data_IF_148104826903
#
_entry.id   IF_148104826903
#
_cell.length_a   1.000
_cell.length_b   1.000
_cell.length_c   1.000
_cell.angle_alpha   90.00
_cell.angle_beta   90.00
_cell.angle_gamma   90.00
#
_symmetry.space_group_name_H-M   'P 1'
#
loop_
_entity.id
_entity.type
_entity.pdbx_description
1 polymer ?
#
# COMPACT_ATOMS: atom_id res chain seq x y z
N UNK A 1 -22.46 -6.08 -32.67
CA UNK A 1 -22.04 -6.97 -31.57
C UNK A 1 -21.71 -5.99 -30.46
N UNK A 2 -22.52 -6.40 -29.46
CA UNK A 2 -22.78 -5.17 -28.16
C UNK A 2 -21.77 -6.18 -27.16
N UNK A 3 -20.62 -5.14 -26.96
CA UNK A 3 -19.02 -5.72 -26.00
C UNK A 3 -19.77 -5.71 -24.70
N UNK A 4 -19.28 -7.16 -24.76
CA UNK A 4 -19.43 -7.61 -22.83
C UNK A 4 -19.15 -6.97 -22.24
N UNK A 5 -19.88 -6.36 -21.80
CA UNK A 5 -20.11 -5.66 -20.26
C UNK A 5 -19.53 -6.48 -19.48
N UNK A 6 -17.97 -5.67 -19.33
CA UNK A 6 -16.87 -6.66 -18.78
C UNK A 6 -17.48 -6.95 -17.38
N UNK A 7 -17.58 -8.38 -16.83
CA UNK A 7 -18.51 -9.00 -15.52
C UNK A 7 -17.40 -8.45 -14.63
N UNK A 8 -16.62 -7.16 -14.46
CA UNK A 8 -15.65 -6.76 -12.98
C UNK A 8 -16.83 -5.74 -12.86
N UNK A 9 -16.71 -4.87 -14.45
CA UNK A 9 -17.34 -3.46 -14.13
C UNK A 9 -18.84 -3.56 -13.53
N UNK A 10 -19.66 -4.45 -14.22
CA UNK A 10 -21.13 -5.12 -13.49
C UNK A 10 -20.82 -5.50 -12.00
N UNK A 11 -20.06 -5.33 -11.09
CA UNK A 11 -19.47 -5.42 -10.06
C UNK A 11 -18.99 -4.81 -9.47
N UNK A 12 -19.37 -3.00 -9.97
CA UNK A 12 -18.96 -1.85 -9.28
C UNK A 12 -17.31 -1.85 -9.61
N UNK A 13 -16.50 -2.73 -9.90
CA UNK A 13 -14.68 -2.18 -10.22
C UNK A 13 -14.70 -1.61 -11.11
N UNK A 14 -13.99 -0.67 -11.03
CA UNK A 14 -13.06 0.60 -11.59
C UNK A 14 -12.26 -0.10 -12.38
N UNK A 15 -11.85 -0.93 -13.51
CA UNK A 15 -10.53 -1.35 -13.75
C UNK A 15 -9.88 -0.50 -14.84
N UNK A 16 -10.33 0.23 -15.47
CA UNK A 16 -9.88 1.37 -16.83
C UNK A 16 -9.19 2.26 -15.61
N UNK A 17 -10.16 2.61 -14.54
CA UNK A 17 -9.76 3.79 -13.62
C UNK A 17 -9.62 4.99 -14.40
N UNK A 18 -10.60 5.28 -15.53
CA UNK A 18 -10.58 6.39 -16.41
C UNK A 18 -11.05 7.67 -15.54
N UNK A 19 -11.73 7.72 -15.24
CA UNK A 19 -12.50 8.60 -14.26
C UNK A 19 -11.66 8.99 -13.32
N UNK A 20 -10.62 8.49 -13.04
CA UNK A 20 -9.38 9.02 -11.62
C UNK A 20 -8.38 9.82 -12.77
N UNK A 21 -8.22 9.26 -14.00
CA UNK A 21 -7.15 9.70 -14.65
C UNK A 21 -7.85 11.60 -14.82
N UNK A 22 -8.92 11.37 -15.35
CA UNK A 22 -9.26 12.88 -15.74
C UNK A 22 -9.06 13.41 -14.68
N UNK A 23 -9.58 13.36 -13.21
CA UNK A 23 -9.51 13.96 -12.52
C UNK A 23 -7.61 14.70 -11.96
N UNK A 24 -6.75 13.15 -12.26
CA UNK A 24 -5.23 13.53 -11.53
C UNK A 24 -5.01 13.96 -12.81
N UNK A 25 -5.05 14.59 -13.94
CA UNK A 25 -4.60 15.07 -15.11
C UNK A 25 -4.58 16.27 -14.54
N UNK A 26 -5.09 17.26 -13.55
CA UNK A 26 -5.19 18.25 -13.68
C UNK A 26 -4.94 18.63 -12.02
N UNK A 27 -4.27 17.72 -11.55
CA UNK A 27 -4.10 17.88 -10.01
C UNK A 27 -2.38 18.58 -10.42
N UNK A 28 -2.11 19.39 -9.16
CA UNK A 28 -0.55 19.60 -9.29
C UNK A 28 0.65 18.26 -9.19
N UNK A 29 1.19 18.51 -10.19
CA UNK A 29 2.06 17.30 -10.51
C UNK A 29 3.33 17.37 -9.19
N UNK A 30 3.78 17.78 -8.78
CA UNK A 30 4.92 18.21 -7.67
C UNK A 30 6.03 19.27 -8.10
N UNK A 31 7.19 18.79 -7.73
CA UNK A 31 8.37 19.20 -8.17
C UNK A 31 9.21 18.58 -9.09
N UNK A 32 9.31 17.66 -9.49
CA UNK A 32 9.45 16.67 -10.69
C UNK A 32 8.54 15.90 -11.41
N UNK A 33 7.76 16.46 -12.41
CA UNK A 33 7.07 16.24 -12.95
C UNK A 33 7.39 14.96 -13.92
N UNK A 34 6.75 13.70 -14.26
CA UNK A 34 7.44 12.67 -14.28
C UNK A 34 8.16 11.76 -13.86
N UNK A 35 8.73 12.08 -12.49
CA UNK A 35 9.04 11.38 -11.40
C UNK A 35 8.13 10.05 -11.00
N UNK A 36 8.42 8.37 -10.42
CA UNK A 36 7.44 7.60 -10.53
C UNK A 36 6.34 8.16 -9.16
N UNK A 37 6.85 8.46 -7.78
CA UNK A 37 6.08 9.46 -7.05
C UNK A 37 5.91 10.36 -7.22
N UNK A 38 5.02 11.07 -6.60
CA UNK A 38 4.77 12.74 -6.85
C UNK A 38 5.84 13.34 -5.22
N UNK A 39 6.49 13.99 -6.00
CA UNK A 39 7.56 14.60 -4.86
C UNK A 39 7.03 16.22 -4.59
N UNK A 40 7.18 16.50 -3.27
CA UNK A 40 6.32 17.88 -3.33
C UNK A 40 7.60 18.63 -2.06
N UNK A 41 7.75 19.59 -2.11
CA UNK A 41 8.59 21.25 -1.33
C UNK A 41 8.59 20.36 -0.03
N UNK A 42 9.68 20.30 0.78
CA UNK A 42 9.57 20.41 2.52
C UNK A 42 8.89 20.95 2.99
N UNK A 43 7.63 20.81 3.46
CA UNK A 43 7.02 21.52 4.05
C UNK A 43 6.94 21.28 5.73
N UNK A 44 7.67 20.03 6.18
CA UNK A 44 7.57 19.61 7.25
C UNK A 44 9.01 20.61 7.66
N UNK A 45 9.78 20.64 7.44
CA UNK A 45 10.85 21.25 8.15
C UNK A 45 11.19 23.23 7.62
N UNK A 46 10.39 23.25 6.25
CA UNK A 46 10.59 24.12 5.25
C UNK A 46 12.11 24.42 4.53
N UNK A 47 12.71 23.18 4.29
CA UNK A 47 14.60 23.62 4.01
C UNK A 47 14.07 23.42 2.75
N UNK A 48 14.54 24.46 1.90
CA UNK A 48 15.04 24.36 0.55
C UNK A 48 15.52 23.52 -0.56
N UNK A 49 16.42 23.05 0.33
CA UNK A 49 17.66 21.88 -0.51
C UNK A 49 16.77 20.36 -0.39
N UNK A 50 15.61 20.31 0.57
CA UNK A 50 14.71 18.78 0.66
C UNK A 50 13.28 19.04 0.58
N UNK A 51 12.75 17.77 -0.32
CA UNK A 51 11.57 17.86 -0.18
C UNK A 51 10.90 16.23 0.59
N UNK A 52 9.94 16.52 0.53
CA UNK A 52 8.67 15.13 0.66
C UNK A 52 7.95 14.10 0.17
N UNK A 53 7.96 12.91 0.53
CA UNK A 53 6.96 12.55 -0.35
C UNK A 53 6.05 11.91 0.72
N UNK A 54 4.73 11.34 0.17
CA UNK A 54 3.57 10.82 0.79
C UNK A 54 3.08 9.75 0.08
N UNK A 55 3.28 8.92 -0.01
CA UNK A 55 2.87 7.65 -0.54
C UNK A 55 1.57 6.55 0.01
N UNK A 56 0.77 5.67 -0.47
CA UNK A 56 -0.06 5.45 0.08
C UNK A 56 -0.43 4.27 -0.99
N UNK A 57 -0.54 2.70 -0.24
CA UNK A 57 -0.94 1.77 -0.95
C UNK A 57 -1.60 0.54 0.35
N UNK A 58 -1.68 -0.32 -0.23
CA UNK A 58 -2.04 -1.55 0.75
C UNK A 58 -2.23 -2.69 0.30
N UNK A 59 -2.55 -4.29 0.86
CA UNK A 59 -2.62 -5.64 0.50
C UNK A 59 -3.72 -5.91 -0.63
N UNK A 60 -4.32 -4.88 -1.32
CA UNK A 60 -5.23 -5.13 -2.07
C UNK A 60 -6.71 -6.02 -1.21
N UNK A 61 -7.07 -6.86 -2.44
CA UNK A 61 -7.74 -8.08 -2.69
C UNK A 61 -7.31 -9.04 -2.08
N UNK A 62 -5.69 -9.08 -2.08
CA UNK A 62 -4.78 -10.39 -1.58
C UNK A 62 -5.50 -10.40 -0.27
N UNK A 63 -5.62 -9.59 0.54
CA UNK A 63 -6.38 -9.86 1.96
C UNK A 63 -7.24 -10.84 2.32
N UNK A 64 -8.25 -10.66 1.05
CA UNK A 64 -9.34 -11.31 1.20
C UNK A 64 -9.22 -13.00 0.90
N UNK A 65 -8.13 -13.22 -0.04
CA UNK A 65 -7.40 -14.38 -0.13
C UNK A 65 -6.82 -15.07 1.02
N UNK A 66 -6.16 -14.22 1.95
CA UNK A 66 -5.23 -14.15 3.26
C UNK A 66 -6.54 -15.05 4.27
N UNK A 67 -7.63 -14.29 4.39
CA UNK A 67 -8.62 -14.35 5.16
C UNK A 67 -9.23 -15.95 5.17
N UNK A 68 -9.80 -16.30 3.45
CA UNK A 68 -10.07 -17.13 2.84
C UNK A 68 -9.48 -18.65 3.73
N UNK A 69 -7.90 -18.87 3.06
CA UNK A 69 -6.89 -19.54 3.74
C UNK A 69 -6.95 -19.61 5.14
N UNK A 70 -6.85 -18.60 5.71
CA UNK A 70 -6.97 -18.57 7.31
C UNK A 70 -8.45 -19.87 7.87
N UNK A 71 -9.04 -18.98 7.32
CA UNK A 71 -10.13 -19.77 7.98
C UNK A 71 -10.44 -21.31 7.58
N UNK A 72 -9.91 -22.04 6.21
CA UNK A 72 -9.70 -22.94 5.69
C UNK A 72 -8.99 -23.62 6.47
N UNK A 73 -7.95 -23.13 7.54
CA UNK A 73 -6.53 -23.67 7.71
C UNK A 73 -6.56 -23.31 9.31
N UNK A 74 -7.46 -22.56 9.67
CA UNK A 74 -6.94 -22.09 11.15
C UNK A 74 -5.43 -21.26 11.54
N UNK A 75 -4.54 -21.17 10.32
CA UNK A 75 -3.45 -20.76 10.24
C UNK A 75 -3.16 -19.06 10.41
N UNK A 76 -2.98 -18.50 10.98
CA UNK A 76 -2.83 -16.83 10.99
C UNK A 76 -1.71 -16.91 10.67
N UNK A 77 -0.47 -17.61 10.64
CA UNK A 77 0.65 -16.80 10.00
C UNK A 77 0.41 -15.99 8.41
N UNK A 78 -0.16 -16.34 7.84
CA UNK A 78 -0.68 -15.99 6.20
C UNK A 78 -0.76 -14.52 6.26
N UNK A 79 -1.07 -13.64 7.47
CA UNK A 79 -1.41 -12.03 7.65
C UNK A 79 0.28 -11.99 7.86
N UNK A 80 0.93 -12.15 7.95
CA UNK A 80 2.66 -11.83 7.95
C UNK A 80 2.60 -11.36 6.28
N UNK A 81 2.67 -11.95 5.49
CA UNK A 81 2.94 -12.06 4.27
C UNK A 81 1.82 -10.77 3.88
N UNK A 82 0.31 -10.96 4.09
CA UNK A 82 -0.48 -9.46 3.78
C UNK A 82 0.38 -8.57 4.84
N UNK A 83 0.79 -8.21 5.38
CA UNK A 83 1.50 -7.28 6.36
C UNK A 83 2.88 -6.63 5.20
N UNK A 84 3.67 -7.82 4.95
CA UNK A 84 4.44 -7.93 4.04
C UNK A 84 4.11 -6.73 2.61
N UNK A 85 3.15 -7.83 1.62
CA UNK A 85 2.84 -6.92 0.60
C UNK A 85 2.44 -5.40 0.89
N UNK A 86 1.35 -5.19 2.03
CA UNK A 86 0.99 -3.79 2.48
C UNK A 86 2.30 -2.94 2.17
N UNK A 87 3.13 -2.71 2.59
CA UNK A 87 4.38 -2.47 3.26
C UNK A 87 5.64 -2.81 1.59
N UNK A 88 5.64 -3.60 0.83
CA UNK A 88 6.44 -3.39 0.00
C UNK A 88 6.11 -2.78 -1.36
N UNK A 89 4.58 -2.35 -1.52
CA UNK A 89 3.57 -2.26 -2.64
C UNK A 89 3.64 0.17 -2.36
N UNK A 90 4.47 0.23 -1.20
CA UNK A 90 4.26 1.78 -0.78
C UNK A 90 5.89 1.56 -1.17
N UNK A 91 7.00 0.97 -0.52
CA UNK A 91 8.25 1.05 -0.02
C UNK A 91 9.27 1.00 -1.92
N UNK A 92 8.55 -0.03 -2.68
CA UNK A 92 9.49 -0.34 -3.75
C UNK A 92 8.97 0.85 -4.73
N UNK A 93 7.53 1.77 -4.40
CA UNK A 93 7.50 3.02 -5.59
C UNK A 93 8.43 3.74 -4.55
N UNK A 94 8.51 3.69 -3.79
CA UNK A 94 9.79 5.06 -3.00
C UNK A 94 10.95 4.90 -3.55
N UNK A 95 11.27 3.46 -3.48
CA UNK A 95 12.82 2.64 -4.51
C UNK A 95 13.12 3.36 -5.44
N UNK A 96 11.64 3.64 -6.31
CA UNK A 96 12.26 4.11 -7.90
C UNK A 96 12.12 5.58 -7.73
N UNK A 97 12.16 6.59 -7.30
CA UNK A 97 12.77 7.93 -6.76
C UNK A 97 13.82 8.40 -5.92
N UNK A 98 14.02 6.89 -5.56
CA UNK A 98 15.47 7.14 -4.71
C UNK A 98 15.63 7.08 -3.32
N UNK A 99 14.09 7.02 -2.74
CA UNK A 99 14.27 7.03 -1.21
C UNK A 99 14.14 5.90 -0.67
N UNK A 100 15.34 5.47 0.32
CA UNK A 100 15.52 4.21 0.78
C UNK A 100 15.91 4.80 2.17
N UNK A 101 15.71 5.95 3.02
CA UNK A 101 16.29 6.05 4.09
C UNK A 101 15.17 7.14 4.56
N UNK A 102 14.94 7.14 5.76
CA UNK A 102 14.51 8.51 6.53
C UNK A 102 13.00 8.01 6.61
N UNK A 103 11.92 7.04 6.12
CA UNK A 103 11.48 6.27 5.44
C UNK A 103 10.31 6.61 7.14
N UNK A 104 9.32 7.28 7.48
CA UNK A 104 8.13 7.40 8.03
C UNK A 104 6.95 6.07 7.80
N UNK A 105 6.78 5.10 8.50
CA UNK A 105 5.33 4.17 8.31
C UNK A 105 4.36 4.34 8.93
N UNK A 106 2.90 4.72 8.66
CA UNK A 106 2.02 4.12 9.25
C UNK A 106 1.06 3.14 8.95
N UNK A 107 0.18 1.93 9.38
CA UNK A 107 -0.40 1.36 9.25
C UNK A 107 -1.54 1.25 9.68
N UNK A 108 -2.58 1.62 9.11
CA UNK A 108 -4.28 1.58 9.07
C UNK A 108 -4.66 0.30 8.82
N UNK A 109 -5.35 -0.58 9.82
CA UNK A 109 -6.54 -1.86 9.74
C UNK A 109 -7.79 -1.99 9.81
N UNK A 110 -8.54 -1.44 9.28
CA UNK A 110 -9.86 -1.60 9.44
C UNK A 110 -10.60 -3.35 8.90
N UNK A 111 -11.10 -3.64 10.22
CA UNK A 111 -11.29 -4.69 10.43
C UNK A 111 -12.33 -5.24 10.86
N UNK A 112 -13.04 -6.85 10.37
CA UNK A 112 -14.50 -6.73 11.19
C UNK A 112 -14.04 -8.01 12.77
N UNK A 113 -14.55 -7.27 13.46
CA UNK A 113 -13.61 -7.48 14.81
C UNK A 113 -14.09 -8.92 15.24
N UNK A 114 -15.35 -9.58 14.72
CA UNK A 114 -16.43 -10.74 15.22
C UNK A 114 -15.80 -11.49 14.29
N UNK A 115 -14.76 -11.42 13.10
CA UNK A 115 -14.25 -12.29 11.67
C UNK A 115 -13.40 -12.58 11.94
N UNK A 116 -12.08 -11.15 12.84
CA UNK A 116 -10.96 -11.39 12.47
C UNK A 116 -10.49 -11.15 13.57
N UNK A 117 -9.91 -12.58 14.65
CA UNK A 117 -9.75 -12.25 15.84
C UNK A 117 -8.36 -11.69 16.35
N UNK A 118 -7.94 -11.42 17.58
CA UNK A 118 -6.81 -11.37 18.17
C UNK A 118 -5.68 -11.52 17.39
N UNK A 119 -5.08 -12.98 17.24
CA UNK A 119 -4.15 -13.88 17.06
C UNK A 119 -4.30 -13.74 15.57
N UNK A 120 -5.23 -13.25 14.69
CA UNK A 120 -4.87 -12.84 13.20
C UNK A 120 -4.32 -11.49 13.01
N UNK A 121 -4.96 -10.33 14.80
CA UNK A 121 -4.36 -8.99 14.42
C UNK A 121 -3.03 -9.36 15.08
N UNK A 122 -2.68 -10.12 15.57
CA UNK A 122 -1.27 -9.94 15.89
C UNK A 122 0.06 -10.53 15.06
N UNK A 123 -0.50 -11.71 14.68
CA UNK A 123 0.08 -12.15 13.28
C UNK A 123 0.35 -10.97 12.28
N UNK A 124 -0.45 -10.28 11.80
CA UNK A 124 -0.65 -8.60 10.97
C UNK A 124 0.67 -7.97 11.52
N UNK A 125 0.63 -7.44 12.73
CA UNK A 125 0.86 -6.20 13.74
C UNK A 125 2.48 -6.85 13.58
N UNK A 126 3.01 -7.89 13.91
CA UNK A 126 3.98 -8.71 13.90
C UNK A 126 4.94 -8.72 12.74
N UNK A 127 3.91 -9.69 12.19
CA UNK A 127 4.56 -9.58 10.56
C UNK A 127 4.70 -8.37 10.21
N UNK A 128 4.30 -7.21 9.99
CA UNK A 128 4.85 -5.56 9.70
C UNK A 128 6.17 -5.14 10.79
N UNK A 129 6.84 -5.71 11.97
CA UNK A 129 7.50 -5.20 12.67
C UNK A 129 9.10 -6.32 11.91
N UNK A 130 8.14 -7.55 11.99
CA UNK A 130 9.67 -8.40 11.87
C UNK A 130 10.04 -8.01 10.30
N UNK A 131 9.25 -7.59 9.44
CA UNK A 131 9.67 -7.41 7.65
C UNK A 131 10.18 -6.10 8.35
N UNK A 132 10.07 -5.31 8.69
CA UNK A 132 10.88 -3.85 8.63
C UNK A 132 11.93 -3.96 9.54
N UNK A 133 11.94 -4.77 10.32
CA UNK A 133 13.55 -4.99 11.25
C UNK A 133 14.25 -5.91 9.63
N UNK A 134 13.73 -6.48 9.01
CA UNK A 134 14.57 -7.48 7.71
C UNK A 134 15.11 -6.57 6.93
N UNK A 135 14.12 -5.26 6.43
CA UNK A 135 14.96 -4.22 5.98
C UNK A 135 15.50 -3.29 6.28
N UNK A 136 15.83 -2.98 7.83
CA UNK A 136 16.50 -2.44 8.80
C UNK A 136 18.11 -3.34 8.66
N UNK A 137 18.12 -4.55 8.91
CA UNK A 137 19.30 -5.34 8.68
C UNK A 137 20.19 -5.31 7.09
N UNK A 138 19.51 -4.98 6.52
CA UNK A 138 19.85 -4.73 4.91
C UNK A 138 20.58 -3.34 4.76
N UNK A 139 19.87 -2.46 5.70
CA UNK A 139 20.57 -1.12 5.54
C UNK A 139 19.50 -0.36 5.01
N UNK A 140 18.02 -0.81 4.79
CA UNK A 140 17.19 0.13 4.19
C UNK A 140 16.07 0.83 5.18
#
# INVERSE_FOLDING_TARGET
>A
MEASQNRYNQRGVSSSKEEVHRVVDRMDRGLFPGAFCKITNDTLTGNVDLCNIIHSDGAGTKSILGYLWYRETGDPSVFKGIAQDSLVMNLDDLACVGAWDRVMISSTVNRNARNFPAEALAALIEGTEEFLQSLRDLGI
#
